data_IF_762641494544
#
_entry.id   IF_762641494544
#
_cell.length_a   1.000
_cell.length_b   1.000
_cell.length_c   1.000
_cell.angle_alpha   90.00
_cell.angle_beta   90.00
_cell.angle_gamma   90.00
#
_symmetry.space_group_name_H-M   'P 1'
#
loop_
_entity.id
_entity.type
_entity.pdbx_description
1 polymer ?
#
# COMPACT_ATOMS: atom_id res chain seq x y z
N UNK A 1 16.83 -8.52 -15.46
CA UNK A 1 16.70 -8.07 -13.91
C UNK A 1 17.12 -6.66 -13.25
N UNK A 2 16.98 -6.31 -12.24
CA UNK A 2 16.97 -5.54 -11.80
C UNK A 2 17.32 -5.53 -10.38
N UNK A 3 18.70 -4.93 -9.66
CA UNK A 3 19.45 -5.27 -8.87
C UNK A 3 18.41 -4.21 -7.79
N UNK A 4 18.25 -4.49 -6.44
CA UNK A 4 17.88 -3.67 -4.93
C UNK A 4 19.13 -3.10 -4.58
N UNK A 5 19.52 -2.30 -3.78
CA UNK A 5 19.89 -1.77 -3.00
C UNK A 5 19.85 -2.06 -1.25
N UNK A 6 20.79 -1.78 -0.33
CA UNK A 6 20.63 -1.69 0.66
C UNK A 6 19.55 -1.23 2.07
N UNK A 7 18.60 -1.38 2.40
CA UNK A 7 17.65 -1.08 3.25
C UNK A 7 16.22 -0.20 2.09
N UNK A 8 16.34 -0.96 1.05
CA UNK A 8 14.96 -0.87 0.64
C UNK A 8 13.53 -1.39 1.38
N UNK A 9 12.29 -0.30 1.46
CA UNK A 9 11.60 -0.38 2.80
C UNK A 9 10.60 -1.14 2.13
N UNK A 10 9.74 -2.19 2.37
CA UNK A 10 8.49 -2.62 1.58
C UNK A 10 7.86 -2.77 2.53
N UNK A 11 6.22 -1.65 2.68
CA UNK A 11 5.17 -1.94 3.44
C UNK A 11 4.22 -2.91 2.76
N UNK A 12 3.55 -3.76 3.23
CA UNK A 12 2.04 -3.91 3.11
C UNK A 12 1.39 -3.70 4.19
N UNK A 13 0.37 -2.86 4.01
CA UNK A 13 -0.73 -2.53 4.62
C UNK A 13 -2.17 -2.78 4.69
N UNK A 14 -2.67 -3.52 5.26
CA UNK A 14 -3.96 -4.37 4.80
C UNK A 14 -5.39 -4.27 5.86
N UNK A 15 -6.29 -4.09 4.41
CA UNK A 15 -7.92 -3.78 5.05
C UNK A 15 -8.66 -5.43 5.10
N UNK A 16 -9.26 -6.09 6.17
CA UNK A 16 -10.09 -6.92 5.87
C UNK A 16 -11.46 -7.02 6.52
N UNK A 17 -12.38 -7.17 5.75
CA UNK A 17 -13.50 -6.73 6.51
C UNK A 17 -14.44 -7.87 5.94
N UNK A 18 -13.79 -9.39 6.21
CA UNK A 18 -14.72 -10.98 6.22
C UNK A 18 -15.90 -10.92 6.91
N UNK A 19 -15.37 -10.53 8.39
CA UNK A 19 -16.65 -10.37 9.24
C UNK A 19 -16.95 -9.21 9.71
N UNK A 20 -16.96 -8.16 8.49
CA UNK A 20 -17.88 -7.46 9.43
C UNK A 20 -19.18 -6.98 8.97
N UNK A 21 -20.00 -6.70 9.67
CA UNK A 21 -21.17 -6.45 9.68
C UNK A 21 -21.37 -5.11 8.74
N UNK A 22 -22.82 -5.46 8.21
CA UNK A 22 -23.63 -4.24 7.46
C UNK A 22 -23.27 -2.76 7.36
N UNK A 23 -23.12 -2.32 8.94
CA UNK A 23 -22.33 -0.80 9.60
C UNK A 23 -21.46 -0.87 8.94
N UNK A 24 -20.49 -1.58 9.65
CA UNK A 24 -19.20 -1.48 9.63
C UNK A 24 -18.68 -1.60 8.59
N UNK A 25 -19.37 -2.58 7.44
CA UNK A 25 -18.94 -2.27 5.86
C UNK A 25 -19.17 -1.17 4.89
N UNK A 26 -20.95 -0.25 5.85
CA UNK A 26 -20.62 0.79 5.03
C UNK A 26 -20.16 2.19 5.77
N UNK A 27 -19.61 1.91 6.41
CA UNK A 27 -18.65 3.01 7.34
C UNK A 27 -17.09 2.32 6.46
N UNK A 28 -16.72 1.16 6.46
CA UNK A 28 -15.80 1.11 6.02
C UNK A 28 -15.43 1.77 4.24
N UNK A 29 -16.37 1.26 3.78
CA UNK A 29 -16.43 1.62 2.23
C UNK A 29 -16.94 3.65 1.77
N UNK A 30 -17.94 3.83 2.68
CA UNK A 30 -17.95 5.23 2.67
C UNK A 30 -17.04 6.31 3.18
N UNK A 31 -16.50 5.76 4.31
CA UNK A 31 -15.80 6.91 5.33
C UNK A 31 -14.22 6.29 4.84
N UNK A 32 -14.15 5.34 5.01
CA UNK A 32 -12.49 5.23 4.88
C UNK A 32 -11.67 5.13 3.73
N UNK A 33 -12.52 4.31 2.91
CA UNK A 33 -12.04 3.83 1.36
C UNK A 33 -11.38 4.98 0.86
N UNK A 34 -12.64 5.98 0.29
CA UNK A 34 -12.29 7.27 -0.12
C UNK A 34 -11.05 7.74 0.09
N UNK A 35 -10.70 8.26 1.22
CA UNK A 35 -9.34 8.82 1.48
C UNK A 35 -8.17 7.65 0.98
N UNK A 36 -8.21 6.79 1.59
CA UNK A 36 -6.95 4.90 1.22
C UNK A 36 -7.09 5.32 -0.31
N UNK A 37 -8.09 5.45 -0.88
CA UNK A 37 -8.07 5.23 -2.36
C UNK A 37 -7.21 6.55 -2.99
N UNK A 38 -7.77 7.46 -2.30
CA UNK A 38 -6.81 9.08 -2.88
C UNK A 38 -5.93 8.76 -2.77
N UNK A 39 -5.17 8.22 -1.54
CA UNK A 39 -3.72 8.04 -1.26
C UNK A 39 -2.74 7.12 -1.80
N UNK A 40 -3.52 5.99 -2.27
CA UNK A 40 -3.10 4.96 -3.22
C UNK A 40 -2.49 5.56 -4.34
N UNK A 41 -3.58 6.19 -4.78
CA UNK A 41 -3.89 7.13 -6.41
C UNK A 41 -2.45 8.03 -6.25
N UNK A 42 -2.83 8.17 -5.59
CA UNK A 42 -1.42 10.10 -5.25
C UNK A 42 -0.19 9.22 -5.09
N UNK A 43 0.26 7.72 -4.48
CA UNK A 43 1.62 7.36 -4.90
C UNK A 43 1.78 6.48 -5.98
N UNK A 44 0.64 5.68 -6.71
CA UNK A 44 0.97 5.32 -8.07
C UNK A 44 1.58 6.28 -8.95
N UNK A 45 0.81 7.54 -9.22
CA UNK A 45 0.58 8.78 -10.36
C UNK A 45 2.10 9.61 -9.78
N UNK A 46 2.16 9.91 -8.45
CA UNK A 46 3.11 10.66 -8.25
C UNK A 46 4.25 10.51 -7.35
N UNK A 47 4.33 8.98 -6.95
CA UNK A 47 5.02 8.69 -5.64
C UNK A 47 6.66 8.36 -6.23
N UNK A 48 7.05 8.95 -7.28
CA UNK A 48 8.39 8.77 -8.13
C UNK A 48 9.50 10.06 -7.36
N UNK A 49 8.00 11.15 -7.19
CA UNK A 49 9.02 12.26 -6.33
C UNK A 49 9.30 11.78 -4.90
N UNK A 50 8.57 11.05 -4.54
CA UNK A 50 8.95 11.42 -3.21
C UNK A 50 9.54 10.13 -2.29
N UNK A 51 10.03 9.05 -3.56
CA UNK A 51 10.98 7.67 -3.33
C UNK A 51 9.90 6.78 -3.18
N UNK A 52 8.83 6.69 -3.01
CA UNK A 52 8.21 5.51 -3.76
C UNK A 52 7.97 4.95 -5.03
N UNK A 53 8.85 3.54 -5.13
CA UNK A 53 9.71 3.00 -6.56
C UNK A 53 8.17 2.45 -7.35
N UNK A 54 7.48 1.89 -6.38
CA UNK A 54 6.39 0.93 -6.83
C UNK A 54 4.83 1.20 -5.68
N UNK A 55 4.00 1.44 -5.91
CA UNK A 55 2.54 1.62 -5.07
C UNK A 55 1.55 0.62 -5.82
N UNK A 56 0.66 -0.36 -4.37
CA UNK A 56 -0.03 -1.09 -5.57
C UNK A 56 -1.31 -1.17 -4.55
N UNK A 57 -2.34 -0.76 -4.98
CA UNK A 57 -3.72 -0.94 -3.98
C UNK A 57 -4.23 -2.31 -4.57
N UNK A 58 -4.30 -3.27 -3.55
CA UNK A 58 -4.59 -4.33 -4.40
C UNK A 58 -5.61 -5.24 -3.70
N UNK A 59 -6.81 -6.46 -4.45
CA UNK A 59 -7.87 -7.00 -3.45
C UNK A 59 -7.07 -8.45 -3.72
N UNK A 60 -7.52 -9.07 -2.68
CA UNK A 60 -7.00 -10.03 -2.71
C UNK A 60 -8.12 -11.48 -3.67
N UNK A 61 -7.90 -12.10 -4.34
CA UNK A 61 -8.79 -13.27 -5.45
C UNK A 61 -8.62 -14.28 -4.53
N UNK A 62 -10.06 -15.44 -5.18
CA UNK A 62 -9.49 -17.03 -4.71
C UNK A 62 -9.25 -17.46 -6.48
N UNK A 63 -9.05 -18.58 -6.59
CA UNK A 63 -8.04 -19.50 -8.05
C UNK A 63 -9.10 -18.89 -9.43
N UNK A 64 -10.29 -18.80 -8.69
CA UNK A 64 -11.22 -18.48 -10.71
C UNK A 64 -10.93 -16.79 -10.46
N UNK A 65 -10.47 -16.07 -9.68
CA UNK A 65 -10.45 -14.69 -10.16
C UNK A 65 -11.74 -14.05 -9.61
N UNK A 66 -12.36 -14.38 -8.57
CA UNK A 66 -13.51 -14.02 -7.60
C UNK A 66 -12.65 -12.71 -6.94
N UNK A 67 -13.13 -11.63 -6.48
CA UNK A 67 -12.69 -11.00 -5.21
C UNK A 67 -13.17 -11.40 -3.93
N UNK A 68 -11.71 -11.36 -3.22
CA UNK A 68 -12.50 -11.42 -1.60
C UNK A 68 -12.22 -9.83 -1.10
N UNK A 69 -12.73 -10.44 -0.05
CA UNK A 69 -13.29 -8.94 1.34
C UNK A 69 -11.71 -8.75 1.85
N UNK A 70 -10.88 -8.50 1.04
CA UNK A 70 -9.74 -8.50 1.45
C UNK A 70 -8.69 -7.18 0.86
N UNK A 71 -8.05 -6.57 1.47
CA UNK A 71 -6.97 -5.67 0.39
C UNK A 71 -6.04 -5.49 1.17
N UNK A 72 -5.15 -4.89 0.45
CA UNK A 72 -3.82 -4.42 0.83
C UNK A 72 -3.05 -3.65 -0.28
N UNK A 73 -1.88 -2.56 0.76
CA UNK A 73 -0.98 -1.78 -0.23
C UNK A 73 0.05 -2.56 -0.15
N UNK A 74 1.01 -2.97 -1.25
CA UNK A 74 2.35 -3.24 -1.51
C UNK A 74 2.98 -1.99 -1.68
N UNK A 75 3.71 -1.08 -1.02
CA UNK A 75 4.39 0.24 -1.55
C UNK A 75 5.91 -0.54 -1.22
N UNK A 76 7.02 -0.25 -2.32
CA UNK A 76 8.21 -0.45 -2.39
C UNK A 76 8.95 0.80 -2.32
N UNK A 77 9.65 1.60 -1.23
CA UNK A 77 9.96 2.54 -1.09
C UNK A 77 11.44 2.54 -0.76
N UNK A 78 12.58 3.76 -1.14
CA UNK A 78 13.96 3.85 -1.30
C UNK A 78 14.33 3.88 0.14
N UNK A 79 13.67 4.10 1.12
CA UNK A 79 14.08 4.27 2.00
C UNK A 79 13.12 3.97 3.34
N UNK A 80 13.05 3.77 4.29
CA UNK A 80 11.75 3.90 5.89
C UNK A 80 11.48 5.47 5.92
N UNK A 81 12.79 6.05 6.15
CA UNK A 81 12.49 7.76 6.22
C UNK A 81 11.43 8.51 5.31
N UNK A 82 11.60 7.35 3.52
CA UNK A 82 10.51 8.26 2.97
C UNK A 82 9.46 7.96 2.98
N UNK A 83 9.50 6.41 3.19
CA UNK A 83 7.78 6.03 3.83
C UNK A 83 6.79 6.77 5.22
N UNK A 84 8.05 7.25 6.48
CA UNK A 84 7.74 7.80 7.52
C UNK A 84 7.72 9.64 6.96
N UNK A 85 8.46 10.23 6.32
CA UNK A 85 7.83 11.34 5.79
C UNK A 85 6.40 11.78 4.93
N UNK A 86 6.23 10.43 3.97
CA UNK A 86 5.05 10.49 3.60
C UNK A 86 3.65 10.31 4.64
N UNK A 87 3.93 9.22 5.40
CA UNK A 87 2.98 8.93 6.09
C UNK A 87 2.76 9.99 7.47
N UNK A 88 3.57 10.70 7.82
CA UNK A 88 3.44 11.91 9.00
C UNK A 88 2.76 13.19 8.08
N UNK A 89 3.20 13.58 7.05
CA UNK A 89 3.17 14.93 6.44
C UNK A 89 2.55 15.06 5.33
N UNK A 90 2.47 14.04 4.67
CA UNK A 90 1.13 14.15 3.28
C UNK A 90 -0.01 13.95 3.64
N UNK A 91 -0.59 15.38 2.98
CA UNK A 91 -2.39 15.52 3.13
C UNK A 91 -2.99 13.99 2.92
N UNK A 92 -2.65 13.56 1.55
CA UNK A 92 -3.56 12.28 2.00
C UNK A 92 -2.84 11.24 3.03
N UNK A 93 -2.35 10.85 3.14
CA UNK A 93 -2.10 10.10 4.80
C UNK A 93 -2.64 10.69 6.08
N UNK A 94 -2.44 11.93 6.11
CA UNK A 94 -2.91 12.66 7.09
C UNK A 94 -4.82 12.58 7.04
N UNK A 95 -5.03 12.66 6.11
CA UNK A 95 -6.58 12.53 5.93
C UNK A 95 -7.16 10.89 6.30
N UNK A 96 -6.43 10.01 5.89
CA UNK A 96 -7.03 8.44 6.27
C UNK A 96 -6.40 8.88 7.69
N UNK A 97 -5.34 9.03 7.75
CA UNK A 97 -5.18 8.51 9.61
C UNK A 97 -6.56 9.43 10.85
N UNK A 98 -6.68 10.79 10.04
CA UNK A 98 -7.53 11.56 10.75
C UNK A 98 -9.05 11.05 10.73
N UNK A 99 -9.27 10.20 9.52
CA UNK A 99 -10.13 9.54 9.18
C UNK A 99 -10.86 8.20 10.44
N UNK A 100 -9.39 7.77 10.48
CA UNK A 100 -9.93 6.30 10.77
C UNK A 100 -9.44 6.71 12.48
N UNK A 101 -8.61 7.81 13.28
CA UNK A 101 -8.86 8.00 14.42
C UNK A 101 -10.48 8.61 14.94
N UNK A 102 -11.41 8.94 13.84
CA UNK A 102 -12.47 9.46 14.13
C UNK A 102 -13.63 7.99 14.02
N UNK A 103 -13.58 7.08 13.50
CA UNK A 103 -14.55 5.86 13.52
C UNK A 103 -13.86 5.08 14.16
N UNK A 104 -12.68 4.62 14.98
CA UNK A 104 -12.43 3.47 15.27
C UNK A 104 -13.03 3.07 16.44
N UNK A 105 -13.79 4.03 17.12
CA UNK A 105 -14.78 3.34 18.69
C UNK A 105 -16.15 2.37 18.11
N UNK A 106 -16.43 2.98 16.31
CA UNK A 106 -17.33 1.97 16.40
C UNK A 106 -16.99 0.50 15.26
N UNK A 107 -15.11 0.42 15.29
CA UNK A 107 -15.06 -1.15 15.23
C UNK A 107 -14.77 -2.06 15.62
N UNK A 108 -14.88 -3.12 15.32
CA UNK A 108 -15.56 -4.70 16.11
C UNK A 108 -14.48 -5.47 15.55
N UNK A 109 -15.22 -5.86 13.94
CA UNK A 109 -15.10 -6.57 13.21
C UNK A 109 -14.09 -7.05 12.04
N UNK A 110 -13.63 -5.27 11.71
CA UNK A 110 -12.87 -4.69 10.55
C UNK A 110 -11.39 -4.98 11.16
N UNK A 111 -10.51 -5.46 10.56
CA UNK A 111 -9.08 -5.92 11.02
C UNK A 111 -8.45 -4.80 9.93
N UNK A 112 -7.39 -4.01 10.49
CA UNK A 112 -6.54 -3.17 10.15
C UNK A 112 -5.39 -3.78 10.40
N UNK A 113 -4.11 -3.87 9.78
CA UNK A 113 -2.53 -4.04 10.23
C UNK A 113 -1.72 -3.71 9.02
N UNK A 114 -0.35 -3.58 9.36
CA UNK A 114 0.56 -3.47 8.31
C UNK A 114 2.01 -4.33 9.18
N UNK A 115 2.63 -4.87 8.21
CA UNK A 115 4.14 -5.15 7.96
C UNK A 115 5.03 -4.31 7.04
N UNK A 116 5.88 -3.96 7.51
CA UNK A 116 7.03 -3.19 7.20
C UNK A 116 8.36 -3.91 7.29
N UNK A 117 8.95 -3.57 5.70
CA UNK A 117 10.55 -4.71 6.32
C UNK A 117 11.13 -3.95 5.21
N UNK A 118 12.87 -4.14 5.80
CA UNK A 118 14.02 -3.23 5.26
C UNK A 118 14.84 -4.94 4.58
N UNK A 119 15.37 -4.78 4.30
CA UNK A 119 16.37 -5.99 3.33
C UNK A 119 17.76 -5.06 2.89
N UNK A 120 19.12 -6.26 3.12
CA UNK A 120 19.94 -6.07 1.83
C UNK A 120 19.94 -6.19 0.67
N UNK A 121 20.55 -5.61 -0.21
CA UNK A 121 20.51 -5.12 -1.42
C UNK A 121 20.45 -6.95 -2.47
N UNK A 122 21.67 -7.28 -1.25
CA UNK A 122 21.99 -8.58 -1.88
C UNK A 122 20.89 -9.64 -1.56
N UNK A 123 19.85 -9.47 -0.76
CA UNK A 123 18.92 -10.64 -0.45
C UNK A 123 17.53 -10.17 -0.97
N UNK A 124 17.84 -9.07 -2.16
CA UNK A 124 16.64 -8.55 -3.39
C UNK A 124 16.78 -9.12 -4.59
N UNK A 125 15.70 -9.68 -5.50
CA UNK A 125 15.20 -9.91 -6.19
C UNK A 125 14.39 -9.81 -7.34
N UNK A 126 14.50 -8.59 -8.30
CA UNK A 126 13.15 -8.12 -8.46
C UNK A 126 13.48 -8.56 -10.20
N UNK A 127 12.93 -9.66 -11.10
CA UNK A 127 12.80 -10.14 -12.11
C UNK A 127 11.76 -9.94 -13.25
N UNK A 128 11.54 -9.59 -14.08
CA UNK A 128 10.80 -9.14 -14.87
C UNK A 128 10.78 -9.94 -16.78
N UNK A 129 9.39 -10.24 -17.26
CA UNK A 129 9.71 -10.98 -18.67
C UNK A 129 8.24 -10.34 -19.02
N UNK A 130 8.60 -9.93 -20.11
CA UNK A 130 7.85 -9.22 -21.47
C UNK A 130 6.64 -8.26 -20.46
N UNK A 131 7.24 -7.47 -19.57
CA UNK A 131 6.40 -6.84 -18.56
C UNK A 131 5.99 -5.41 -19.06
N UNK A 132 5.55 -4.15 -19.12
CA UNK A 132 5.69 -2.69 -19.58
C UNK A 132 6.58 -2.12 -19.05
N UNK A 133 7.27 -0.97 -19.23
CA UNK A 133 8.77 -0.58 -18.62
C UNK A 133 8.18 0.01 -17.05
N UNK A 134 6.42 0.53 -17.17
CA UNK A 134 6.13 1.55 -15.62
C UNK A 134 6.15 0.13 -14.49
N UNK A 135 6.47 -1.52 -15.01
CA UNK A 135 5.86 -2.32 -13.99
C UNK A 135 7.02 -2.23 -12.80
N UNK A 136 6.78 -2.08 -11.98
CA UNK A 136 7.20 -2.23 -10.52
C UNK A 136 8.77 -1.69 -10.38
N UNK A 137 9.62 -2.65 -10.24
CA UNK A 137 10.91 -1.46 -9.46
C UNK A 137 11.28 -1.52 -11.17
N UNK A 138 10.84 -1.90 -12.77
CA UNK A 138 11.36 -1.75 -13.79
C UNK A 138 11.58 0.34 -14.09
N UNK A 139 10.16 0.93 -13.33
CA UNK A 139 9.85 2.11 -13.67
C UNK A 139 11.41 2.98 -13.10
N UNK A 140 12.18 3.02 -11.90
CA UNK A 140 13.31 3.51 -11.55
C UNK A 140 14.08 2.89 -11.74
N UNK A 141 14.59 2.02 -12.13
CA UNK A 141 15.78 0.93 -11.84
C UNK A 141 16.76 2.20 -12.64
N UNK A 142 17.85 2.20 -12.23
CA UNK A 142 19.11 2.86 -13.15
C UNK A 142 19.53 2.28 -13.72
N UNK A 143 19.79 2.21 -15.04
CA UNK A 143 21.10 1.45 -15.74
C UNK A 143 22.51 0.69 -15.22
#
# INVERSE_FOLDING_TARGET
MVRGHDNLTLIRSGQDWVEAGEEERALYFNEMLPPLQDGMDFLRDEGQALGCYSNRFVRNIDLDGNLLDIAYDIGHWRSLDKLERWAESHPTHLRIFTTFFRVIGGLSKLRLYHEVSVSDGSQQLFEYLNCHPQTGMLRDAVP
#
